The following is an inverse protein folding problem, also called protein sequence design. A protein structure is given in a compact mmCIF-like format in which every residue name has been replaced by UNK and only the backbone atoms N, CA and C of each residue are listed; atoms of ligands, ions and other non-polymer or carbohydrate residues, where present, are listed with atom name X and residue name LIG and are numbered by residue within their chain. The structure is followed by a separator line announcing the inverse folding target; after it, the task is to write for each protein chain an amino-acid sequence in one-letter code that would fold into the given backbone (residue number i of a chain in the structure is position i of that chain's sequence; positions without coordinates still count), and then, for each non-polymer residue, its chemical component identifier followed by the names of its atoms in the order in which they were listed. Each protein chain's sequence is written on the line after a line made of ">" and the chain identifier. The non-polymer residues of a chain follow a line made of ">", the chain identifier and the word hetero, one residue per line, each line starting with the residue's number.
data_IF_713674942183
#
_entry.id   IF_713674942183
#
_cell.length_a   1.000
_cell.length_b   1.000
_cell.length_c   1.000
_cell.angle_alpha   90.00
_cell.angle_beta   90.00
_cell.angle_gamma   90.00
#
_symmetry.space_group_name_H-M   'P 1'
#
loop_
_entity.id
_entity.type
_entity.pdbx_description
1 polymer ?
#
# COMPACT_ATOMS: atom_id res chain seq x y z
N UNK A 1 12.37 7.44 -4.61
CA UNK A 1 11.83 5.61 -4.41
C UNK A 1 11.03 5.81 -5.55
N UNK A 2 11.01 4.69 -6.13
CA UNK A 2 10.08 4.14 -7.54
C UNK A 2 9.07 4.01 -6.98
N UNK A 3 7.47 4.31 -7.32
CA UNK A 3 5.97 3.37 -6.75
C UNK A 3 6.60 2.32 -6.59
N UNK A 4 6.74 1.43 -7.65
CA UNK A 4 6.55 0.09 -7.31
C UNK A 4 7.57 -0.54 -6.44
N UNK A 5 9.14 0.36 -5.92
CA UNK A 5 9.66 -0.26 -5.22
C UNK A 5 8.71 0.26 -3.64
N UNK A 6 8.27 1.22 -3.46
CA UNK A 6 7.45 1.68 -2.21
C UNK A 6 6.20 0.62 -2.04
N UNK A 7 5.62 -0.54 -3.36
CA UNK A 7 4.65 -0.90 -3.02
C UNK A 7 5.28 -2.37 -2.68
N UNK A 8 6.11 -2.71 -2.78
CA UNK A 8 6.69 -4.05 -2.47
C UNK A 8 7.48 -3.69 -0.73
N UNK A 9 8.00 -2.49 -0.49
CA UNK A 9 8.26 -2.04 0.57
C UNK A 9 6.99 -2.37 1.55
N UNK A 10 5.28 -2.29 1.26
CA UNK A 10 4.50 -2.39 1.92
C UNK A 10 4.14 -3.61 1.85
N UNK A 11 4.11 -4.72 1.17
CA UNK A 11 4.12 -5.82 1.29
C UNK A 11 4.93 -6.67 2.04
N UNK A 12 5.98 -6.32 1.89
CA UNK A 12 7.43 -7.07 2.98
C UNK A 12 6.93 -6.11 4.58
N UNK A 13 6.12 -5.28 4.76
CA UNK A 13 5.87 -5.11 5.68
C UNK A 13 4.60 -5.62 6.48
N UNK A 14 3.50 -5.51 5.88
CA UNK A 14 2.26 -6.21 5.43
C UNK A 14 2.67 -7.68 6.19
N UNK A 15 4.06 -8.30 5.96
CA UNK A 15 4.32 -9.81 6.17
C UNK A 15 4.92 -9.63 7.22
N UNK A 16 5.33 -8.72 7.68
CA UNK A 16 5.98 -8.42 9.38
C UNK A 16 5.68 -7.29 10.27
N UNK A 17 4.10 -8.23 10.55
CA UNK A 17 3.52 -7.37 11.55
C UNK A 17 3.19 -5.70 11.16
N UNK A 18 3.30 -5.06 10.08
CA UNK A 18 3.31 -3.97 9.90
C UNK A 18 4.38 -3.20 10.17
N UNK A 19 5.39 -3.40 9.90
CA UNK A 19 6.58 -3.07 10.52
C UNK A 19 7.25 -1.96 9.43
N UNK A 20 7.33 -0.31 10.64
CA UNK A 20 6.99 0.47 9.55
C UNK A 20 6.88 1.17 8.91
N UNK A 21 5.27 0.41 8.78
CA UNK A 21 4.42 1.10 8.07
C UNK A 21 3.55 2.24 7.35
N UNK A 22 4.14 2.80 8.50
CA UNK A 22 3.36 4.40 8.42
C UNK A 22 4.58 5.29 7.48
N UNK A 23 6.04 4.41 7.59
CA UNK A 23 7.04 5.11 7.24
C UNK A 23 6.98 4.46 5.34
N UNK A 24 6.73 3.07 5.30
CA UNK A 24 6.52 2.93 3.66
C UNK A 24 5.27 3.81 2.79
N UNK A 25 3.96 4.19 3.88
CA UNK A 25 2.85 4.57 3.26
C UNK A 25 3.58 6.43 2.92
N UNK A 26 4.28 6.46 3.58
CA UNK A 26 4.62 7.78 3.35
C UNK A 26 5.59 8.03 2.52
N UNK A 27 6.54 6.67 2.35
CA UNK A 27 7.58 6.84 1.46
C UNK A 27 6.59 6.63 0.01
N UNK A 28 5.46 5.52 -0.28
CA UNK A 28 4.91 5.36 -1.61
C UNK A 28 3.83 6.78 -2.06
N UNK A 29 3.66 7.87 -1.22
CA UNK A 29 2.83 8.70 -1.04
C UNK A 29 3.61 9.82 -2.02
N UNK A 30 4.76 10.10 -1.50
CA UNK A 30 6.03 10.44 -2.29
C UNK A 30 6.55 10.13 -3.35
N UNK A 31 6.28 8.57 -3.47
CA UNK A 31 6.74 8.62 -5.34
C UNK A 31 5.39 8.65 -6.01
N UNK A 32 4.10 8.55 -5.39
CA UNK A 32 2.87 8.90 -6.32
C UNK A 32 2.72 10.53 -6.66
N UNK A 33 2.90 11.22 -5.75
CA UNK A 33 3.29 12.55 -6.11
C UNK A 33 4.08 12.95 -7.04
N UNK A 34 5.71 12.52 -7.21
CA UNK A 34 6.88 12.68 -7.64
C UNK A 34 6.30 11.80 -9.32
N UNK A 35 5.69 10.57 -9.36
CA UNK A 35 5.44 9.84 -10.86
C UNK A 35 3.91 10.54 -11.06
N UNK A 36 3.05 11.64 -10.71
CA UNK A 36 1.89 11.63 -10.82
C UNK A 36 0.58 10.55 -10.88
N UNK A 37 0.82 9.87 -9.88
CA UNK A 37 0.13 8.90 -9.70
C UNK A 37 -1.13 9.50 -8.96
N UNK A 38 -2.31 8.89 -9.26
CA UNK A 38 -3.85 9.09 -8.61
C UNK A 38 -3.88 7.96 -7.49
N UNK A 39 -3.65 6.79 -7.83
CA UNK A 39 -4.01 5.46 -6.85
C UNK A 39 -2.91 4.78 -7.21
N UNK A 40 -3.47 3.64 -6.01
CA UNK A 40 -1.45 2.35 -5.73
C UNK A 40 -2.73 1.10 -6.44
N UNK A 41 -2.12 0.06 -6.73
CA UNK A 41 -2.69 -0.92 -7.06
C UNK A 41 -1.59 -1.65 -6.33
N UNK A 42 -2.37 -2.69 -5.80
CA UNK A 42 -1.70 -3.88 -4.90
C UNK A 42 -2.38 -4.92 -5.22
N UNK A 43 -1.70 -6.15 -5.64
CA UNK A 43 -2.44 -7.60 -5.87
C UNK A 43 -2.55 -8.46 -4.92
N UNK A 44 -3.86 -8.90 -5.16
CA UNK A 44 -4.27 -9.83 -4.16
C UNK A 44 -4.01 -10.73 -3.66
N UNK A 45 -3.19 -11.52 -4.70
CA UNK A 45 -2.33 -12.81 -3.96
C UNK A 45 -0.92 -12.44 -3.58
N UNK A 46 -0.45 -11.19 -3.16
CA UNK A 46 0.99 -10.88 -2.50
C UNK A 46 0.62 -10.04 -1.33
N UNK A 47 -0.74 -10.24 -1.22
CA UNK A 47 -0.92 -9.68 0.55
C UNK A 47 -0.87 -10.67 1.42
N UNK A 48 -0.53 -10.28 2.55
CA UNK A 48 -0.41 -11.35 3.92
C UNK A 48 -1.86 -11.62 4.51
N UNK A 49 -2.60 -10.82 4.45
CA UNK A 49 -4.40 -10.59 4.57
C UNK A 49 -4.98 -10.45 3.65
N UNK A 50 -5.21 -11.99 3.00
CA UNK A 50 -5.98 -11.29 1.38
C UNK A 50 -7.36 -12.30 1.39
N UNK A 51 -8.28 -11.48 2.59
CA UNK A 51 -9.20 -11.31 2.70
C UNK A 51 -10.20 -10.30 2.11
N UNK A 52 -11.66 -10.50 2.14
CA UNK A 52 -12.45 -8.89 2.01
C UNK A 52 -12.33 -7.79 3.38
N UNK A 53 -12.08 -8.66 4.33
CA UNK A 53 -12.12 -7.86 5.92
C UNK A 53 -10.66 -6.98 5.87
N UNK A 54 -9.63 -7.79 5.42
CA UNK A 54 -8.23 -7.34 5.09
C UNK A 54 -8.08 -5.89 4.35
N UNK A 55 -8.97 -6.28 3.40
CA UNK A 55 -8.60 -5.21 2.10
C UNK A 55 -9.57 -3.98 2.63
N UNK A 56 -10.73 -4.18 3.39
CA UNK A 56 -11.14 -3.23 3.72
C UNK A 56 -10.45 -2.11 4.52
N UNK A 57 -10.04 -3.15 5.87
CA UNK A 57 -9.10 -2.27 6.47
C UNK A 57 -7.85 -1.68 6.01
N UNK A 58 -7.29 -2.24 5.55
CA UNK A 58 -6.40 -1.73 4.53
C UNK A 58 -6.36 -0.46 3.82
N UNK A 59 -7.39 -0.61 3.19
CA UNK A 59 -8.12 0.78 2.37
C UNK A 59 -8.57 2.05 3.13
N UNK A 60 -9.43 1.45 4.24
CA UNK A 60 -9.42 2.34 5.13
C UNK A 60 -7.96 3.69 5.91
N UNK A 61 -7.06 2.67 5.91
CA UNK A 61 -6.06 2.78 7.08
C UNK A 61 -5.01 3.79 5.71
N UNK A 62 -4.91 3.27 4.45
CA UNK A 62 -4.09 4.17 3.29
C UNK A 62 -4.54 5.30 3.24
N UNK A 63 -6.27 5.61 3.04
CA UNK A 63 -7.45 6.47 2.64
C UNK A 63 -6.65 7.79 3.93
N UNK A 64 -6.95 7.23 5.13
CA UNK A 64 -6.90 8.14 6.15
C UNK A 64 -5.44 9.07 5.79
N UNK A 65 -4.42 8.44 5.00
CA UNK A 65 -3.37 9.11 4.71
C UNK A 65 -2.97 9.92 3.64
N UNK A 66 -4.16 9.46 2.19
CA UNK A 66 -4.35 10.52 1.38
C UNK A 66 -3.87 9.36 0.37
N UNK A 67 -3.99 8.29 0.50
CA UNK A 67 -3.65 6.94 -0.73
C UNK A 67 -5.01 6.46 -1.10
N UNK A 68 -5.48 6.38 -2.13
CA UNK A 68 -6.22 5.62 -2.95
C UNK A 68 -5.69 4.43 -2.94
N UNK A 69 -5.98 3.30 -2.77
CA UNK A 69 -5.83 1.84 -2.90
C UNK A 69 -6.51 0.85 -3.97
N UNK A 70 -6.43 0.40 -4.91
CA UNK A 70 -7.21 -0.75 -5.72
C UNK A 70 -6.64 -1.93 -5.43
N UNK A 71 -7.01 -2.63 -4.98
CA UNK A 71 -7.27 -4.46 -5.50
C UNK A 71 -6.93 -4.93 -7.23
N UNK A 72 -6.13 -5.00 -7.99
CA UNK A 72 -5.86 -6.01 -8.58
C UNK A 72 -6.12 -7.29 -8.25
N UNK A 73 -7.52 -8.03 -8.92
CA UNK A 73 -7.75 -9.92 -8.59
C UNK A 73 -7.54 -10.45 -9.84
#
# INVERSE_FOLDING_TARGET
>A
MKMNEAIEAIYTSLENDNEDIDLHIANLKAAMNEEGAKEAVFKNDRLAQNNRQGRKVMQAYFRKRGIKVVFDT
#
